data_IF_142614556057
#
_entry.id   IF_142614556057
#
_cell.length_a   1.000
_cell.length_b   1.000
_cell.length_c   1.000
_cell.angle_alpha   90.00
_cell.angle_beta   90.00
_cell.angle_gamma   90.00
#
_symmetry.space_group_name_H-M   'P 1'
#
loop_
_entity.id
_entity.type
_entity.pdbx_description
1 polymer ?
#
# COMPACT_ATOMS: atom_id res chain seq x y z
N UNK A 1 -18.11 8.21 17.70
CA UNK A 1 -16.59 8.81 17.80
C UNK A 1 -16.73 9.54 16.31
N UNK A 2 -16.24 11.10 17.09
CA UNK A 2 -16.16 11.85 16.00
C UNK A 2 -15.77 12.20 15.46
N UNK A 3 -15.41 11.98 14.05
CA UNK A 3 -13.97 12.15 12.80
C UNK A 3 -13.77 13.67 13.79
N UNK A 4 -12.68 14.28 13.79
CA UNK A 4 -12.01 15.31 13.52
C UNK A 4 -11.91 15.52 12.50
N UNK A 5 -12.99 16.60 11.54
CA UNK A 5 -13.25 17.58 10.42
C UNK A 5 -11.85 18.42 10.69
N UNK A 6 -10.61 18.76 10.07
CA UNK A 6 -10.05 19.77 9.89
C UNK A 6 -9.96 20.65 9.27
N UNK A 7 -10.63 21.92 10.25
CA UNK A 7 -10.86 23.20 9.63
C UNK A 7 -10.61 23.65 8.02
N UNK A 8 -11.54 23.27 6.94
CA UNK A 8 -11.60 24.01 5.77
C UNK A 8 -10.93 25.33 5.42
N UNK A 9 -10.08 25.56 5.25
CA UNK A 9 -9.53 27.14 5.05
C UNK A 9 -9.94 27.31 3.37
N UNK A 10 -11.05 28.24 2.46
CA UNK A 10 -11.09 28.48 1.32
C UNK A 10 -9.71 29.11 0.94
N UNK A 11 -9.12 29.06 0.18
CA UNK A 11 -7.89 29.68 -0.39
C UNK A 11 -8.01 29.16 -2.31
N UNK A 12 -8.48 30.68 -2.62
CA UNK A 12 -8.74 30.42 -3.77
C UNK A 12 -7.57 30.85 -5.38
N UNK A 13 -6.10 30.34 -4.37
CA UNK A 13 -5.50 30.73 -4.65
C UNK A 13 -4.53 29.29 -5.09
N UNK A 14 -5.14 28.11 -5.31
CA UNK A 14 -4.85 26.93 -5.43
C UNK A 14 -5.02 26.62 -6.82
N UNK A 15 -4.27 26.27 -8.09
CA UNK A 15 -4.40 25.93 -9.18
C UNK A 15 -5.05 24.82 -9.30
N UNK A 16 -6.45 25.20 -9.85
CA UNK A 16 -7.53 23.74 -9.69
C UNK A 16 -6.62 23.32 -10.95
N UNK A 17 -6.83 21.92 -10.71
CA UNK A 17 -6.33 20.54 -12.03
C UNK A 17 -7.54 21.05 -13.17
N UNK A 18 -7.43 21.21 -13.89
CA UNK A 18 -8.49 21.17 -15.01
C UNK A 18 -7.99 19.76 -15.34
N UNK A 19 -8.87 18.92 -15.05
CA UNK A 19 -8.53 17.66 -15.53
C UNK A 19 -9.63 17.55 -17.22
N UNK A 20 -8.53 17.85 -18.42
CA UNK A 20 -8.75 17.34 -19.85
C UNK A 20 -9.65 15.54 -19.80
N UNK A 21 -11.16 15.84 -19.78
CA UNK A 21 -11.66 14.65 -19.61
C UNK A 21 -11.56 13.84 -20.90
N UNK A 22 -10.39 13.13 -20.75
CA UNK A 22 -10.21 12.14 -21.65
C UNK A 22 -10.98 10.61 -20.59
N UNK A 23 -11.88 10.05 -21.40
CA UNK A 23 -13.09 9.21 -20.64
C UNK A 23 -12.20 7.97 -19.87
N UNK A 24 -10.88 7.88 -19.71
CA UNK A 24 -10.64 7.11 -18.75
C UNK A 24 -10.31 7.47 -17.08
N UNK A 25 -11.33 6.21 -16.22
CA UNK A 25 -11.28 6.90 -15.09
C UNK A 25 -9.83 6.31 -14.23
N UNK A 26 -9.69 7.55 -13.71
CA UNK A 26 -8.74 7.25 -12.87
C UNK A 26 -9.28 7.66 -11.33
N UNK A 27 -8.39 6.83 -10.53
CA UNK A 27 -8.01 7.01 -9.21
C UNK A 27 -7.08 8.20 -9.06
N UNK A 28 -7.96 9.12 -7.61
CA UNK A 28 -6.70 10.30 -7.48
C UNK A 28 -6.14 9.89 -6.22
N UNK A 29 -5.02 9.63 -5.72
CA UNK A 29 -4.08 9.78 -4.52
C UNK A 29 -3.38 10.93 -4.01
N UNK A 30 -3.65 11.12 -2.69
CA UNK A 30 -2.77 12.51 -1.97
C UNK A 30 -1.73 11.22 -1.35
N UNK A 31 -0.49 11.98 -1.93
CA UNK A 31 0.47 11.42 -1.54
C UNK A 31 1.08 10.33 -3.17
N UNK A 32 1.96 9.59 -2.37
CA UNK A 32 2.06 8.22 -3.45
C UNK A 32 1.64 7.45 -3.28
N UNK A 33 1.70 6.04 -4.69
CA UNK A 33 0.45 4.93 -4.78
C UNK A 33 1.14 3.84 -4.14
N UNK A 34 1.88 4.19 -2.57
CA UNK A 34 2.18 3.10 -1.41
C UNK A 34 2.05 3.29 -0.17
N UNK A 35 1.74 4.73 0.17
CA UNK A 35 1.14 4.74 1.41
C UNK A 35 0.28 6.00 1.33
N UNK A 36 -0.15 6.60 0.11
CA UNK A 36 -1.02 7.91 0.03
C UNK A 36 -2.89 7.52 0.52
N UNK A 37 -3.20 8.74 -0.11
CA UNK A 37 -4.56 8.54 0.73
C UNK A 37 -5.52 8.56 -0.70
N UNK A 38 -6.63 7.71 -1.22
CA UNK A 38 -7.50 8.30 -2.11
C UNK A 38 -8.64 9.83 -1.94
N UNK A 39 -8.48 10.51 -2.53
CA UNK A 39 -9.03 11.34 -2.69
C UNK A 39 -10.05 11.95 -3.54
N UNK A 40 -11.30 12.11 -3.59
CA UNK A 40 -11.91 12.78 -4.56
C UNK A 40 -11.54 13.91 -5.67
N UNK A 41 -12.10 13.89 -7.08
CA UNK A 41 -11.86 14.21 -7.84
C UNK A 41 -11.12 16.05 -7.51
N UNK A 42 -12.51 16.35 -7.28
CA UNK A 42 -12.98 17.97 -6.43
C UNK A 42 -12.01 18.09 -4.92
N UNK A 43 -11.72 17.16 -4.18
CA UNK A 43 -10.63 17.05 -3.16
C UNK A 43 -9.67 18.11 -2.43
N UNK A 44 -9.25 17.71 -1.54
CA UNK A 44 -8.18 18.55 -1.13
C UNK A 44 -6.80 17.52 -0.82
N UNK A 45 -5.76 17.71 -0.96
CA UNK A 45 -4.16 17.08 -0.75
C UNK A 45 -4.18 17.31 0.42
N UNK A 46 -3.66 16.06 1.27
CA UNK A 46 -3.14 16.40 2.54
C UNK A 46 -1.93 17.40 3.00
N UNK A 47 -2.30 17.61 4.15
CA UNK A 47 -1.83 18.56 4.95
C UNK A 47 -0.04 18.54 4.53
N UNK A 48 0.23 17.51 4.90
CA UNK A 48 1.97 16.78 4.72
C UNK A 48 2.31 15.82 2.90
N UNK A 49 1.12 16.05 2.55
CA UNK A 49 1.70 15.47 1.00
C UNK A 49 1.46 16.67 -0.19
N UNK A 50 3.06 16.31 -0.88
CA UNK A 50 3.61 17.29 -1.98
C UNK A 50 3.47 16.98 -3.28
N UNK A 51 2.62 15.53 -3.14
CA UNK A 51 2.37 15.32 -4.97
C UNK A 51 1.10 14.60 -4.43
N UNK A 52 0.98 14.37 -6.17
CA UNK A 52 -1.26 14.05 -6.75
C UNK A 52 -0.10 12.67 -7.41
N UNK A 53 -1.06 11.88 -7.17
CA UNK A 53 -1.03 10.49 -7.94
C UNK A 53 -2.04 10.10 -9.24
N UNK A 54 -1.94 10.19 -9.96
CA UNK A 54 -2.73 9.53 -10.93
C UNK A 54 -2.67 7.99 -11.53
N UNK A 55 -3.86 6.83 -10.71
CA UNK A 55 -4.00 5.69 -11.37
C UNK A 55 -4.71 5.18 -11.64
N UNK A 56 -4.80 4.45 -13.15
CA UNK A 56 -5.76 4.18 -14.05
C UNK A 56 -6.78 2.79 -13.14
N UNK A 57 -7.96 3.51 -12.98
CA UNK A 57 -8.53 2.46 -12.26
C UNK A 57 -8.73 1.34 -13.82
N UNK A 58 -8.44 0.22 -12.77
CA UNK A 58 -8.83 -1.26 -13.54
C UNK A 58 -9.72 -1.96 -13.17
N UNK A 59 -10.62 -2.25 -14.32
CA UNK A 59 -12.10 -2.96 -14.56
C UNK A 59 -12.13 -3.76 -14.82
N UNK A 60 -11.31 -4.21 -15.85
CA UNK A 60 -11.22 -5.36 -16.61
C UNK A 60 -10.26 -6.71 -15.73
N UNK A 61 -11.41 -7.24 -15.77
CA UNK A 61 -10.71 -9.17 -14.88
C UNK A 61 -10.25 -9.81 -16.13
N UNK A 62 -8.97 -9.89 -16.01
CA UNK A 62 -8.32 -10.68 -16.99
C UNK A 62 -8.66 -12.47 -16.98
N UNK A 63 -9.75 -12.95 -17.99
CA UNK A 63 -10.39 -13.99 -18.10
C UNK A 63 -8.77 -15.23 -18.24
N UNK A 64 -8.87 -15.86 -17.03
CA UNK A 64 -7.29 -17.16 -16.58
C UNK A 64 -6.40 -16.61 -16.56
N UNK A 65 -6.34 -15.54 -16.06
CA UNK A 65 -4.91 -14.31 -16.18
C UNK A 65 -3.43 -15.07 -15.48
N UNK A 66 -4.56 -15.71 -14.36
CA UNK A 66 -2.97 -16.57 -13.80
C UNK A 66 -2.92 -17.72 -14.28
N UNK A 67 -3.10 -18.23 -14.78
CA UNK A 67 -2.45 -19.71 -16.22
C UNK A 67 -2.08 -19.14 -17.22
N UNK A 68 -2.00 -17.94 -17.42
CA UNK A 68 -0.99 -17.31 -18.82
C UNK A 68 0.21 -17.23 -18.81
N UNK A 69 1.21 -17.12 -19.49
CA UNK A 69 1.95 -16.85 -19.37
C UNK A 69 2.83 -15.20 -18.60
N UNK A 70 2.29 -14.47 -18.76
CA UNK A 70 2.28 -13.20 -18.00
C UNK A 70 3.21 -12.57 -18.66
N UNK A 71 3.45 -12.29 -19.54
CA UNK A 71 4.81 -11.75 -20.71
C UNK A 71 4.71 -9.72 -20.13
N UNK A 72 3.55 -9.84 -19.98
CA UNK A 72 3.36 -8.10 -19.28
C UNK A 72 2.84 -7.94 -18.10
N UNK A 73 3.17 -8.94 -17.08
CA UNK A 73 2.55 -9.16 -15.65
C UNK A 73 3.70 -8.66 -14.93
N UNK A 74 3.56 -7.82 -14.13
CA UNK A 74 4.73 -7.34 -12.75
C UNK A 74 4.61 -9.17 -11.68
N UNK A 75 5.77 -9.45 -11.77
CA UNK A 75 6.07 -10.28 -10.35
C UNK A 75 7.03 -9.97 -9.36
N UNK A 76 7.30 -9.83 -8.44
CA UNK A 76 8.27 -9.83 -7.71
C UNK A 76 8.95 -11.64 -7.35
N UNK A 77 8.20 -12.30 -7.25
CA UNK A 77 8.83 -13.70 -7.36
C UNK A 77 9.43 -14.49 -8.21
N UNK A 78 9.45 -13.64 -9.36
CA UNK A 78 9.70 -14.27 -11.10
C UNK A 78 8.73 -15.24 -11.48
N UNK A 79 7.12 -15.13 -10.66
CA UNK A 79 6.62 -16.17 -11.25
C UNK A 79 5.84 -16.57 -13.21
N UNK A 80 6.00 -15.18 -13.31
CA UNK A 80 5.55 -15.24 -14.55
C UNK A 80 6.47 -15.05 -15.47
N UNK A 81 6.83 -15.18 -16.82
CA UNK A 81 7.52 -15.15 -17.46
C UNK A 81 8.23 -13.95 -18.19
N UNK A 82 7.54 -12.72 -17.71
CA UNK A 82 8.49 -11.33 -17.49
C UNK A 82 9.20 -11.51 -16.44
N UNK A 83 9.08 -11.92 -15.53
CA UNK A 83 10.36 -12.24 -14.50
C UNK A 83 11.50 -12.33 -14.94
N UNK A 84 11.86 -12.85 -15.97
CA UNK A 84 13.45 -13.33 -16.63
C UNK A 84 13.73 -12.03 -17.79
N UNK A 85 12.72 -11.00 -18.34
CA UNK A 85 13.17 -9.97 -19.06
C UNK A 85 13.07 -8.34 -18.37
N UNK A 86 13.17 -8.26 -16.76
CA UNK A 86 13.16 -7.42 -16.02
C UNK A 86 13.91 -5.86 -16.67
N UNK A 87 14.91 -6.00 -17.03
CA UNK A 87 15.45 -5.08 -17.71
C UNK A 87 14.70 -4.45 -19.07
N UNK A 88 14.05 -4.83 -19.85
CA UNK A 88 13.67 -4.06 -21.07
C UNK A 88 12.10 -3.61 -20.76
N UNK A 89 11.13 -4.10 -19.74
CA UNK A 89 10.28 -4.00 -19.71
C UNK A 89 9.50 -2.86 -18.82
N UNK A 90 8.71 -1.88 -19.19
CA UNK A 90 7.94 -0.63 -18.39
C UNK A 90 6.81 -1.27 -18.25
N UNK A 91 6.35 -1.57 -16.70
CA UNK A 91 5.43 -2.34 -16.43
C UNK A 91 4.26 -1.01 -15.91
N UNK A 92 2.86 -1.12 -16.19
CA UNK A 92 1.74 -0.29 -16.11
C UNK A 92 1.08 -0.91 -15.19
N UNK A 93 1.02 -0.35 -14.25
CA UNK A 93 -0.02 -0.74 -13.02
C UNK A 93 -1.34 -0.10 -13.09
N UNK A 94 -2.10 -0.35 -12.55
CA UNK A 94 -3.66 0.18 -12.28
C UNK A 94 -3.80 -0.26 -10.80
N UNK A 95 -5.08 -0.08 -10.64
CA UNK A 95 -6.10 -0.54 -9.27
C UNK A 95 -6.90 -2.02 -9.68
N UNK A 96 -6.04 -2.55 -10.55
CA UNK A 96 -6.87 -4.06 -10.16
C UNK A 96 -5.71 -5.11 -9.71
N UNK A 97 -6.36 -6.01 -8.66
CA UNK A 97 -5.81 -6.18 -7.14
C UNK A 97 -4.85 -7.64 -7.59
N UNK A 98 -5.41 -8.05 -8.91
CA UNK A 98 -4.78 -9.24 -9.75
C UNK A 98 -4.30 -10.52 -9.09
N UNK A 99 -5.27 -10.82 -8.25
CA UNK A 99 -5.60 -11.73 -6.83
C UNK A 99 -6.31 -11.60 -6.21
N UNK A 100 -6.78 -12.65 -5.17
CA UNK A 100 -7.86 -12.68 -4.17
C UNK A 100 -7.15 -12.60 -2.71
N UNK A 101 -7.55 -11.78 -1.93
CA UNK A 101 -7.37 -12.01 0.12
C UNK A 101 -6.73 -13.70 -0.01
N UNK A 102 -5.64 -14.12 1.03
CA UNK A 102 -5.41 -15.54 1.21
C UNK A 102 -4.93 -15.02 2.60
N UNK A 103 -5.22 -15.86 3.36
CA UNK A 103 -4.02 -16.19 4.69
C UNK A 103 -3.14 -15.93 4.18
N UNK A 104 -2.46 -15.03 5.63
CA UNK A 104 -1.27 -14.73 5.45
C UNK A 104 0.07 -15.85 5.49
N UNK A 105 0.75 -15.41 5.12
CA UNK A 105 1.62 -16.95 4.28
C UNK A 105 3.38 -16.28 4.71
N UNK A 106 3.96 -17.14 4.85
CA UNK A 106 4.87 -17.13 5.39
C UNK A 106 6.15 -16.97 4.13
N UNK A 107 6.55 -16.17 3.30
CA UNK A 107 7.25 -16.26 1.78
C UNK A 107 9.20 -15.84 2.11
N UNK A 108 9.23 -15.49 3.17
CA UNK A 108 10.59 -14.96 3.21
C UNK A 108 11.10 -13.98 2.04
N UNK A 109 9.93 -13.07 1.67
CA UNK A 109 10.28 -11.89 0.61
C UNK A 109 10.07 -10.61 1.38
N UNK A 110 9.60 -10.33 2.60
CA UNK A 110 9.89 -9.13 3.29
C UNK A 110 11.17 -8.62 3.90
N UNK A 111 12.16 -9.39 4.18
CA UNK A 111 13.14 -9.52 4.66
C UNK A 111 13.87 -9.08 3.34
N UNK A 112 13.70 -9.19 2.01
CA UNK A 112 14.08 -8.61 0.62
C UNK A 112 14.01 -6.89 0.63
N UNK A 113 13.10 -6.30 1.10
CA UNK A 113 12.22 -4.97 0.58
C UNK A 113 12.27 -4.06 2.30
N UNK A 114 12.49 -4.93 2.90
CA UNK A 114 11.98 -3.60 4.56
C UNK A 114 13.52 -3.48 4.89
N UNK A 115 13.44 -1.87 5.19
CA UNK A 115 14.30 -1.13 5.02
C UNK A 115 15.13 -1.20 6.42
N UNK A 116 15.00 -2.05 7.45
CA UNK A 116 15.40 -2.36 9.05
C UNK A 116 15.73 -3.36 9.18
N UNK A 117 16.69 -3.95 10.20
CA UNK A 117 17.26 -4.56 10.67
C UNK A 117 16.44 -5.42 11.67
N UNK A 118 15.43 -5.58 11.22
CA UNK A 118 14.48 -6.20 12.24
C UNK A 118 14.02 -7.46 11.79
N UNK A 119 12.17 -7.98 12.23
CA UNK A 119 11.61 -9.09 11.71
C UNK A 119 10.42 -8.96 11.68
N UNK A 120 10.25 -8.26 10.06
CA UNK A 120 8.82 -7.74 9.75
C UNK A 120 7.94 -8.89 9.55
N UNK A 121 8.13 -10.25 9.45
CA UNK A 121 7.25 -10.90 9.49
C UNK A 121 6.53 -11.34 10.82
N UNK A 122 7.67 -11.80 11.97
CA UNK A 122 6.86 -11.89 13.04
C UNK A 122 6.57 -10.54 13.71
N UNK A 123 7.02 -9.77 13.49
CA UNK A 123 6.51 -8.54 14.17
C UNK A 123 5.08 -8.06 13.48
N UNK A 124 4.80 -8.39 12.34
CA UNK A 124 3.10 -8.24 11.70
C UNK A 124 2.43 -9.23 12.22
N UNK A 125 2.81 -10.72 13.06
CA UNK A 125 2.39 -11.93 13.56
C UNK A 125 2.03 -11.79 14.64
N UNK A 126 2.91 -11.17 15.63
CA UNK A 126 2.96 -10.62 16.92
C UNK A 126 1.84 -9.00 17.01
N UNK A 127 1.01 -8.52 16.32
CA UNK A 127 0.11 -7.61 15.70
C UNK A 127 -0.69 -8.02 15.54
N UNK A 128 -1.13 -9.31 14.77
CA UNK A 128 -1.96 -9.40 14.40
C UNK A 128 -2.70 -10.68 15.44
N UNK A 129 -1.94 -11.17 16.48
CA UNK A 129 -2.45 -11.98 17.69
C UNK A 129 -2.75 -10.84 19.09
N UNK A 130 -2.04 -9.75 18.74
CA UNK A 130 -2.20 -8.88 19.62
C UNK A 130 -1.18 -8.78 21.10
N UNK A 131 -0.26 -9.84 20.61
CA UNK A 131 0.81 -9.83 22.14
C UNK A 131 2.01 -8.83 21.94
N UNK A 132 1.88 -7.85 22.83
CA UNK A 132 2.58 -6.76 23.23
C UNK A 132 3.89 -6.73 23.41
N UNK A 133 4.19 -8.12 24.54
CA UNK A 133 5.64 -7.87 24.88
C UNK A 133 6.41 -8.52 23.59
N UNK A 134 5.63 -9.27 22.64
CA UNK A 134 5.97 -9.80 21.95
C UNK A 134 6.80 -8.53 20.56
N UNK A 135 5.31 -7.78 20.84
CA UNK A 135 5.43 -6.62 19.78
C UNK A 135 6.77 -5.52 20.33
N UNK A 136 6.61 -5.54 21.71
CA UNK A 136 8.10 -4.58 22.06
C UNK A 136 9.36 -5.29 22.03
N UNK A 137 9.16 -6.46 21.90
CA UNK A 137 10.71 -7.22 22.14
C UNK A 137 11.02 -7.56 20.37
N UNK A 138 10.29 -7.31 19.55
CA UNK A 138 10.77 -7.00 17.91
C UNK A 138 11.06 -5.93 17.32
N UNK A 139 10.66 -4.58 18.35
CA UNK A 139 10.66 -3.43 17.90
C UNK A 139 9.69 -2.58 17.19
N UNK A 140 8.43 -2.95 18.00
CA UNK A 140 7.36 -2.33 17.41
C UNK A 140 7.70 -0.76 17.49
N UNK A 141 8.38 0.04 18.81
CA UNK A 141 8.69 1.45 18.53
C UNK A 141 9.23 2.25 17.48
N UNK A 142 10.14 0.88 16.69
CA UNK A 142 11.14 1.75 15.95
C UNK A 142 10.61 1.63 14.20
N UNK A 143 9.55 1.34 14.70
CA UNK A 143 8.84 1.30 12.80
C UNK A 143 7.65 2.11 12.67
N UNK A 144 7.13 2.53 11.41
CA UNK A 144 5.85 2.77 11.20
C UNK A 144 5.50 2.52 10.16
N UNK A 145 4.09 2.41 9.96
CA UNK A 145 3.21 1.80 8.95
C UNK A 145 3.47 2.12 7.53
N UNK A 146 4.41 3.10 7.20
CA UNK A 146 4.61 3.40 6.36
C UNK A 146 5.84 2.68 5.75
N UNK A 147 6.81 2.06 6.42
CA UNK A 147 7.78 1.15 6.15
C UNK A 147 7.51 -0.27 6.22
N UNK A 148 6.20 -0.27 6.25
CA UNK A 148 6.19 -1.81 5.48
C UNK A 148 5.50 -1.78 3.99
N UNK A 149 4.93 -0.46 3.57
CA UNK A 149 4.55 -0.40 2.54
C UNK A 149 4.86 -1.32 1.27
N UNK A 150 6.04 -0.87 1.08
CA UNK A 150 6.64 -2.33 0.30
C UNK A 150 6.46 -3.57 -0.31
N UNK A 151 6.65 -4.03 1.95
CA UNK A 151 5.82 -5.23 2.17
C UNK A 151 4.53 -5.64 1.66
N UNK A 152 3.63 -4.70 1.79
CA UNK A 152 2.26 -4.84 1.49
C UNK A 152 2.20 -4.88 -0.38
N UNK A 153 2.93 -4.08 -0.91
CA UNK A 153 2.72 -4.29 -2.14
C UNK A 153 3.53 -5.89 -2.47
N UNK A 154 4.52 -6.42 -2.38
CA UNK A 154 5.13 -7.40 -3.32
C UNK A 154 3.99 -8.67 -2.04
N UNK A 155 3.14 -8.42 -1.14
CA UNK A 155 2.58 -9.84 -0.28
C UNK A 155 1.37 -10.00 -1.44
N UNK A 156 2.15 -11.72 -1.46
CA UNK A 156 1.10 -12.79 -2.36
C UNK A 156 -0.44 -12.87 -1.82
N UNK A 157 -0.50 -12.27 -0.38
CA UNK A 157 -1.91 -12.94 0.17
C UNK A 157 -2.50 -11.38 -0.33
N UNK A 158 -2.14 -10.52 -0.09
CA UNK A 158 -3.07 -9.11 -0.24
C UNK A 158 -3.27 -8.36 1.05
N UNK A 159 -2.47 -8.60 2.12
CA UNK A 159 -2.93 -8.10 3.47
C UNK A 159 -2.64 -6.70 3.34
N UNK A 160 -3.50 -6.17 3.93
CA UNK A 160 -3.29 -5.11 4.55
C UNK A 160 -2.36 -4.38 5.69
N UNK A 161 -1.02 -4.52 5.77
CA UNK A 161 0.04 -4.73 6.55
C UNK A 161 0.04 -3.48 7.28
N UNK A 162 0.08 -2.36 6.46
CA UNK A 162 0.09 -0.93 7.57
C UNK A 162 -1.07 -0.70 8.16
N UNK A 163 -2.15 -1.23 7.89
CA UNK A 163 -3.30 -1.09 8.91
C UNK A 163 -3.06 -2.39 10.57
N UNK A 164 -2.18 -3.28 9.79
CA UNK A 164 -2.23 -4.08 10.94
C UNK A 164 -1.06 -3.52 11.71
N UNK A 165 -0.09 -2.96 11.93
CA UNK A 165 1.38 -2.28 11.97
C UNK A 165 0.16 -0.89 12.66
N UNK A 166 -0.10 -0.71 12.04
CA UNK A 166 -1.02 1.02 12.81
C UNK A 166 -1.71 0.67 13.90
N UNK A 167 -2.93 -0.42 13.78
CA UNK A 167 -2.95 -1.38 15.15
C UNK A 167 -2.31 -1.55 16.07
N UNK A 168 -1.50 -2.31 15.84
CA UNK A 168 -0.60 -2.84 16.53
C UNK A 168 0.25 -1.57 17.66
N UNK A 169 0.63 -0.36 17.19
CA UNK A 169 0.74 0.75 17.65
C UNK A 169 -0.20 1.43 18.52
N UNK A 170 -1.28 1.72 18.05
CA UNK A 170 -2.28 2.40 19.08
C UNK A 170 -2.69 1.22 19.88
N UNK A 171 -2.47 -0.39 20.16
CA UNK A 171 -2.90 -0.96 21.34
C UNK A 171 -1.51 -1.01 22.42
N UNK A 172 -0.22 -0.73 21.90
CA UNK A 172 0.70 -0.66 22.73
C UNK A 172 0.64 0.85 23.14
N UNK A 173 -0.22 1.95 22.51
CA UNK A 173 -0.14 3.41 22.95
C UNK A 173 -1.07 3.37 24.18
N UNK A 174 -2.23 2.36 24.03
CA UNK A 174 -3.16 2.17 24.62
C UNK A 174 -2.88 1.73 26.01
N UNK A 175 -1.99 0.85 25.77
CA UNK A 175 -1.24 0.20 27.24
C UNK A 175 -0.47 0.69 27.76
N UNK A 176 0.30 2.06 27.32
CA UNK A 176 1.16 2.45 27.67
C UNK A 176 0.34 4.22 28.34
N UNK A 177 -1.05 4.48 28.51
CA UNK A 177 -1.57 5.53 28.72
C UNK A 177 -2.36 5.10 29.97
#
# INVERSE_FOLDING_TARGET
MESIVAPQVPNDNYPKMETETTTTNHRVISGNVLSGTQIAADGYIGAYDNMITLLSEGNQPDFMGWLMPGVRKFSFSKTFFSGFMPKLMRWKFDTNFHGEERPFVVTGEFEKVFPFDIYPLQLIKACLVGDLDLMENLGIYEVEPEDFALCEFIDTSKTDIQAIIRNGLELVRKENE
#
